data_IF_788954578029
#
_entry.id   IF_788954578029
#
_cell.length_a   1.000
_cell.length_b   1.000
_cell.length_c   1.000
_cell.angle_alpha   90.00
_cell.angle_beta   90.00
_cell.angle_gamma   90.00
#
_symmetry.space_group_name_H-M   'P 1'
#
loop_
_entity.id
_entity.type
_entity.pdbx_description
1 polymer ?
#
# COMPACT_ATOMS: atom_id res chain seq x y z
N UNK A 1 -0.27 -33.03 14.93
CA UNK A 1 -1.58 -33.91 14.54
C UNK A 1 -0.74 -35.21 15.24
N UNK A 2 -1.97 -35.62 15.82
CA UNK A 2 -2.13 -36.95 16.57
C UNK A 2 -2.98 -37.87 15.60
N UNK A 3 -2.30 -39.01 15.30
CA UNK A 3 -3.28 -40.02 14.23
C UNK A 3 -3.54 -40.81 14.77
N UNK A 4 -4.11 -41.95 14.56
CA UNK A 4 -4.40 -43.47 15.32
C UNK A 4 -3.23 -44.46 15.06
N UNK A 5 -2.45 -44.03 14.14
CA UNK A 5 -0.90 -44.72 14.33
C UNK A 5 0.01 -44.11 15.58
N UNK A 6 0.83 -44.38 15.78
CA UNK A 6 2.00 -44.02 16.79
C UNK A 6 3.10 -43.24 15.83
N UNK A 7 2.24 -41.95 15.96
CA UNK A 7 2.98 -41.41 15.03
C UNK A 7 2.39 -39.47 14.98
N UNK A 8 3.44 -38.27 15.05
CA UNK A 8 2.88 -37.30 15.39
C UNK A 8 3.53 -36.97 14.13
N UNK A 9 2.15 -36.06 13.62
CA UNK A 9 2.62 -35.34 11.85
C UNK A 9 2.82 -33.99 12.54
N UNK A 10 3.74 -33.54 11.57
CA UNK A 10 3.88 -32.03 11.55
C UNK A 10 3.58 -31.30 10.63
N UNK A 11 3.05 -30.06 10.22
CA UNK A 11 2.22 -29.94 8.87
C UNK A 11 2.42 -28.26 8.94
N UNK A 12 2.88 -27.61 10.04
CA UNK A 12 3.28 -26.00 10.16
C UNK A 12 4.69 -25.94 11.02
N UNK A 13 5.70 -24.87 10.33
CA UNK A 13 7.17 -25.02 11.26
C UNK A 13 7.10 -23.07 11.69
N UNK A 14 7.56 -23.04 12.54
CA UNK A 14 8.00 -21.38 13.05
C UNK A 14 8.22 -20.68 11.88
N UNK A 15 8.25 -19.32 11.93
CA UNK A 15 8.70 -18.56 11.09
C UNK A 15 10.17 -18.49 11.07
N UNK A 16 10.97 -18.70 10.00
CA UNK A 16 12.46 -18.38 10.16
C UNK A 16 12.99 -19.66 10.16
N UNK A 17 12.77 -21.02 10.27
CA UNK A 17 12.85 -22.15 9.85
C UNK A 17 12.76 -22.80 8.65
N UNK A 18 13.44 -23.66 8.65
CA UNK A 18 12.87 -25.16 7.56
C UNK A 18 12.46 -26.28 7.87
N UNK A 19 12.17 -27.21 6.96
CA UNK A 19 11.72 -28.50 7.28
C UNK A 19 12.89 -29.13 7.73
N UNK A 20 13.91 -29.11 7.04
CA UNK A 20 15.59 -29.83 7.08
C UNK A 20 16.13 -29.44 8.34
N UNK A 21 15.95 -28.12 8.50
CA UNK A 21 16.50 -27.39 10.12
C UNK A 21 15.76 -27.80 11.13
N UNK A 22 13.92 -28.20 11.17
CA UNK A 22 13.71 -28.60 12.01
C UNK A 22 13.83 -30.32 12.29
N UNK A 23 13.73 -30.78 11.50
CA UNK A 23 14.53 -32.20 11.09
C UNK A 23 15.90 -32.61 11.86
N UNK A 24 16.58 -31.67 11.80
CA UNK A 24 18.26 -31.55 12.29
C UNK A 24 18.24 -31.55 13.76
N UNK A 25 17.09 -30.55 14.23
CA UNK A 25 17.23 -29.99 15.40
C UNK A 25 15.78 -31.04 16.58
N UNK A 26 14.89 -32.16 15.83
CA UNK A 26 14.90 -33.36 16.35
C UNK A 26 15.39 -34.25 16.27
N UNK A 27 16.57 -34.49 15.28
CA UNK A 27 17.19 -35.99 15.64
C UNK A 27 18.82 -35.16 16.84
N UNK A 28 18.97 -34.03 16.72
CA UNK A 28 19.98 -33.71 18.20
C UNK A 28 19.50 -33.90 19.33
N UNK A 29 17.86 -33.03 19.26
CA UNK A 29 17.13 -33.81 20.89
C UNK A 29 17.09 -35.19 21.14
N UNK A 30 16.97 -36.23 19.78
CA UNK A 30 17.10 -37.36 19.97
C UNK A 30 18.64 -38.19 20.79
N UNK A 31 19.55 -37.85 19.80
CA UNK A 31 20.59 -38.11 20.11
C UNK A 31 21.28 -37.57 21.52
N UNK A 32 20.68 -36.72 21.95
CA UNK A 32 21.00 -36.11 23.39
C UNK A 32 19.78 -36.82 24.62
N UNK A 33 19.10 -37.64 24.25
CA UNK A 33 18.12 -38.72 24.63
C UNK A 33 17.05 -37.58 25.75
N UNK A 34 16.75 -36.43 25.08
CA UNK A 34 15.39 -35.16 25.27
C UNK A 34 14.32 -35.58 25.28
N UNK A 35 14.42 -36.30 23.72
CA UNK A 35 13.03 -36.84 22.59
C UNK A 35 13.93 -37.98 22.60
N UNK A 36 12.37 -38.76 22.74
CA UNK A 36 12.42 -40.21 22.04
C UNK A 36 11.64 -40.67 21.10
N UNK A 37 12.33 -40.56 19.93
CA UNK A 37 11.72 -41.13 18.43
C UNK A 37 12.52 -42.63 17.85
N UNK A 38 11.31 -42.94 16.95
CA UNK A 38 11.68 -44.20 16.74
C UNK A 38 12.27 -44.04 14.73
N UNK A 39 11.76 -43.43 14.32
CA UNK A 39 12.27 -42.67 12.98
C UNK A 39 11.40 -41.70 12.53
N UNK A 40 12.40 -40.55 11.75
CA UNK A 40 12.03 -39.30 11.30
C UNK A 40 11.76 -39.37 9.81
N UNK A 41 10.70 -39.16 9.07
CA UNK A 41 10.60 -38.94 7.79
C UNK A 41 10.24 -37.11 7.18
N UNK A 42 10.70 -36.55 6.51
CA UNK A 42 10.71 -35.06 5.90
C UNK A 42 10.17 -35.55 4.47
N UNK A 43 8.23 -35.73 4.69
CA UNK A 43 7.81 -35.84 3.28
C UNK A 43 7.26 -34.50 2.59
N UNK A 44 7.63 -33.46 2.92
CA UNK A 44 7.65 -32.01 3.07
C UNK A 44 7.68 -32.00 0.98
N UNK A 45 6.67 -31.40 0.48
CA UNK A 45 6.14 -31.46 -1.22
C UNK A 45 6.06 -29.88 -0.92
N UNK A 46 4.52 -29.56 -1.58
CA UNK A 46 3.91 -28.79 -1.85
C UNK A 46 3.52 -28.24 -0.58
N UNK A 47 2.98 -28.90 0.85
CA UNK A 47 2.96 -29.21 1.97
C UNK A 47 4.22 -29.53 2.54
N UNK A 48 4.38 -28.75 3.70
CA UNK A 48 5.18 -29.22 5.09
C UNK A 48 4.26 -30.60 5.22
N UNK A 49 5.11 -31.51 5.11
CA UNK A 49 4.81 -33.11 6.28
C UNK A 49 6.24 -33.77 6.97
N UNK A 50 5.77 -33.59 7.94
CA UNK A 50 7.01 -34.11 9.05
C UNK A 50 6.66 -35.29 9.45
N UNK A 51 6.93 -36.60 9.28
CA UNK A 51 6.35 -37.78 9.85
C UNK A 51 7.43 -38.22 11.35
N UNK A 52 6.98 -37.87 12.41
CA UNK A 52 7.48 -38.50 14.08
C UNK A 52 7.53 -39.67 13.70
N UNK A 53 8.08 -40.84 13.81
CA UNK A 53 7.10 -42.18 14.40
C UNK A 53 7.96 -42.43 16.04
N UNK A 54 6.67 -42.77 16.70
CA UNK A 54 6.70 -43.19 18.30
C UNK A 54 7.08 -44.66 18.50
N UNK A 55 8.60 -45.28 19.25
CA UNK A 55 8.75 -46.29 19.76
C UNK A 55 7.52 -46.96 20.89
N UNK A 56 7.80 -47.90 20.64
CA UNK A 56 6.60 -48.78 20.98
C UNK A 56 6.42 -48.49 23.13
N UNK A 57 5.60 -47.96 23.47
CA UNK A 57 5.06 -47.93 24.74
C UNK A 57 5.60 -46.40 25.42
N UNK A 58 6.22 -45.48 24.31
CA UNK A 58 6.33 -43.80 24.81
C UNK A 58 5.04 -43.45 24.36
N UNK A 59 4.42 -42.44 25.44
CA UNK A 59 3.37 -41.87 25.42
C UNK A 59 3.45 -40.36 24.18
N UNK A 60 2.19 -40.09 23.72
CA UNK A 60 2.54 -39.03 22.41
C UNK A 60 2.36 -37.76 22.97
N UNK A 61 1.43 -37.73 23.76
CA UNK A 61 1.33 -36.25 24.45
C UNK A 61 2.48 -35.67 25.51
N UNK A 62 3.59 -36.45 26.44
CA UNK A 62 4.88 -36.39 26.71
C UNK A 62 6.05 -35.92 25.27
N UNK A 63 5.47 -36.74 24.52
CA UNK A 63 6.23 -36.45 23.33
C UNK A 63 6.60 -35.09 22.39
N UNK A 64 5.19 -34.85 22.50
CA UNK A 64 5.02 -33.53 22.06
C UNK A 64 5.47 -32.73 22.87
N UNK A 65 4.82 -32.90 23.77
CA UNK A 65 5.38 -31.89 25.42
C UNK A 65 7.17 -31.55 24.92
N UNK A 66 7.74 -32.63 24.78
CA UNK A 66 9.19 -32.68 24.75
C UNK A 66 9.88 -32.12 23.76
N UNK A 67 8.81 -32.24 22.47
CA UNK A 67 9.33 -31.65 21.31
C UNK A 67 9.62 -30.27 20.68
N UNK A 68 8.37 -29.78 21.75
CA UNK A 68 7.85 -28.28 21.60
C UNK A 68 9.35 -27.55 23.07
N UNK A 69 9.86 -28.29 23.85
CA UNK A 69 10.87 -27.61 24.90
C UNK A 69 11.79 -28.03 24.60
N UNK A 70 12.46 -28.67 23.65
CA UNK A 70 13.66 -28.94 23.17
C UNK A 70 14.07 -28.93 21.89
N UNK A 71 12.92 -28.95 21.23
CA UNK A 71 13.57 -28.53 19.39
C UNK A 71 12.62 -27.50 18.59
N UNK A 72 13.46 -26.81 17.98
CA UNK A 72 12.85 -25.75 16.74
C UNK A 72 11.56 -25.86 16.97
N UNK A 73 10.68 -26.60 17.24
CA UNK A 73 8.80 -26.82 17.38
C UNK A 73 8.50 -25.31 17.56
N UNK A 74 9.44 -24.59 18.68
CA UNK A 74 8.85 -23.38 19.59
C UNK A 74 10.13 -22.68 19.67
N UNK A 75 9.78 -21.70 18.72
CA UNK A 75 10.90 -20.55 18.54
C UNK A 75 10.26 -19.30 19.15
N UNK A 76 11.35 -18.69 20.00
CA UNK A 76 11.00 -17.36 21.13
C UNK A 76 11.50 -16.34 19.72
N UNK A 77 10.52 -15.52 19.47
CA UNK A 77 10.63 -14.32 18.58
C UNK A 77 10.77 -12.78 19.57
N UNK A 78 11.43 -11.97 18.89
CA UNK A 78 11.85 -10.98 20.08
C UNK A 78 11.78 -9.85 19.33
N UNK A 79 10.05 -9.20 19.25
CA UNK A 79 10.15 -8.03 17.46
C UNK A 79 10.68 -6.67 18.56
N UNK A 80 11.69 -6.11 17.54
CA UNK A 80 12.28 -4.80 17.57
C UNK A 80 12.23 -4.21 16.59
N UNK A 81 11.25 -2.85 16.67
CA UNK A 81 10.56 -2.15 15.41
C UNK A 81 11.58 -1.04 15.51
N UNK A 82 12.58 -0.82 14.62
CA UNK A 82 13.25 0.09 14.02
C UNK A 82 13.46 0.27 12.88
N UNK A 83 13.02 2.11 12.36
CA UNK A 83 12.75 2.68 11.47
C UNK A 83 13.81 3.88 11.75
N UNK A 84 14.05 4.28 10.00
CA UNK A 84 15.04 5.67 10.05
C UNK A 84 13.57 6.67 10.07
N UNK A 85 13.89 7.54 11.07
CA UNK A 85 12.93 9.33 10.91
C UNK A 85 14.14 10.13 10.93
N UNK A 86 13.97 10.82 10.10
CA UNK A 86 14.86 12.56 9.75
C UNK A 86 16.05 11.94 9.89
N UNK A 87 16.65 11.00 9.16
CA UNK A 87 18.25 10.87 9.31
C UNK A 87 18.61 10.15 10.29
N UNK A 88 18.21 9.41 11.34
CA UNK A 88 18.21 8.64 12.42
C UNK A 88 17.04 7.50 12.70
N UNK A 89 17.83 6.72 13.15
CA UNK A 89 17.85 5.27 14.09
C UNK A 89 16.47 5.59 14.91
N UNK A 90 14.93 4.97 14.81
CA UNK A 90 14.38 5.43 15.97
C UNK A 90 13.65 4.34 16.62
N UNK A 91 13.61 3.69 17.62
CA UNK A 91 12.48 2.73 18.13
C UNK A 91 11.37 2.89 18.44
N UNK A 92 10.31 2.49 17.72
CA UNK A 92 8.95 3.21 18.08
C UNK A 92 7.78 2.17 17.73
N UNK A 93 6.66 2.21 18.45
CA UNK A 93 5.77 1.07 18.77
C UNK A 93 5.14 1.07 17.91
N UNK A 94 4.14 -0.37 17.35
CA UNK A 94 3.46 -0.17 16.37
C UNK A 94 2.82 0.87 15.66
N UNK A 95 1.50 1.41 17.16
CA UNK A 95 0.62 2.65 17.07
C UNK A 95 1.02 4.00 16.26
N UNK A 96 2.83 4.00 16.74
CA UNK A 96 3.44 5.41 16.24
C UNK A 96 3.49 4.61 15.04
N UNK A 97 4.11 4.19 14.46
CA UNK A 97 4.59 3.83 12.99
C UNK A 97 3.27 3.81 12.06
N UNK A 98 1.76 3.41 12.92
CA UNK A 98 0.85 3.63 12.16
C UNK A 98 0.59 5.18 11.64
N UNK A 99 0.29 5.49 13.16
CA UNK A 99 -0.02 7.24 12.72
C UNK A 99 0.82 7.73 11.69
N UNK A 100 2.18 7.74 11.85
CA UNK A 100 3.08 8.37 10.99
C UNK A 100 2.64 7.88 9.26
N UNK A 101 2.71 6.52 9.27
CA UNK A 101 2.52 6.03 7.90
C UNK A 101 1.19 6.78 7.08
N UNK A 102 -0.06 6.48 8.51
CA UNK A 102 -1.61 7.11 8.12
C UNK A 102 -1.66 8.99 7.61
N UNK A 103 -0.72 9.62 8.48
CA UNK A 103 -0.25 10.98 8.15
C UNK A 103 0.36 11.21 6.95
N UNK A 104 1.50 10.61 6.81
CA UNK A 104 1.95 10.85 5.43
C UNK A 104 1.38 10.49 4.23
N UNK A 105 0.58 9.50 4.23
CA UNK A 105 -0.10 9.18 3.46
C UNK A 105 -1.39 9.86 2.54
N UNK A 106 -2.08 10.75 3.92
CA UNK A 106 -2.81 11.71 3.84
C UNK A 106 -2.35 13.07 3.43
N UNK A 107 -0.99 12.95 3.58
CA UNK A 107 -0.36 14.63 3.12
C UNK A 107 0.09 14.44 1.81
N UNK A 108 0.30 12.98 1.47
CA UNK A 108 1.22 12.76 -0.26
C UNK A 108 -0.35 12.85 -1.27
N UNK A 109 -1.67 12.26 -0.51
CA UNK A 109 -3.01 12.09 -1.14
C UNK A 109 -3.27 14.09 -1.01
N UNK A 110 -3.04 15.06 -0.17
CA UNK A 110 -3.18 16.47 0.06
C UNK A 110 -2.59 17.04 -1.25
N UNK A 111 -1.07 16.59 -1.74
CA UNK A 111 -0.46 17.00 -2.74
C UNK A 111 -0.68 16.48 -4.09
N UNK A 112 -1.75 15.50 -3.74
CA UNK A 112 -1.97 15.01 -5.61
C UNK A 112 -3.44 15.93 -5.53
N UNK A 113 -3.98 15.98 -4.91
CA UNK A 113 -4.97 16.67 -4.94
C UNK A 113 -5.05 18.18 -4.90
N UNK A 114 -3.84 18.96 -4.76
CA UNK A 114 -3.50 19.99 -5.16
C UNK A 114 -3.11 20.08 -6.66
N UNK A 115 -2.35 19.32 -6.96
CA UNK A 115 -1.89 19.28 -8.24
C UNK A 115 -2.66 19.06 -9.13
N UNK A 116 -3.79 18.19 -8.89
CA UNK A 116 -4.94 18.30 -10.02
C UNK A 116 -5.51 19.44 -9.88
N UNK A 117 -5.91 20.11 -8.52
CA UNK A 117 -6.42 21.25 -9.01
C UNK A 117 -5.68 22.46 -9.94
N UNK A 118 -4.92 22.60 -9.49
CA UNK A 118 -3.52 23.61 -10.27
C UNK A 118 -3.63 22.68 -11.68
N UNK A 119 -3.89 21.69 -12.63
CA UNK A 119 -3.85 21.32 -13.38
C UNK A 119 -5.65 21.76 -13.87
N UNK A 120 -6.57 21.78 -13.67
CA UNK A 120 -8.17 21.57 -13.58
C UNK A 120 -7.88 23.46 -13.45
N UNK A 121 -7.45 24.26 -12.97
CA UNK A 121 -7.30 25.24 -13.12
C UNK A 121 -6.85 25.76 -14.35
N UNK A 122 -5.46 25.64 -14.64
CA UNK A 122 -5.13 25.89 -16.21
C UNK A 122 -6.15 25.94 -17.33
N UNK A 123 -6.68 24.05 -16.87
CA UNK A 123 -7.27 23.91 -18.35
C UNK A 123 -8.34 24.41 -18.41
N UNK A 124 -8.97 25.24 -17.30
CA UNK A 124 -10.13 26.39 -17.01
C UNK A 124 -9.66 27.71 -17.43
N UNK A 125 -8.87 28.41 -16.79
CA UNK A 125 -8.12 29.47 -17.69
C UNK A 125 -7.98 29.55 -18.99
N UNK A 126 -7.22 28.66 -19.62
CA UNK A 126 -7.20 28.50 -21.04
C UNK A 126 -8.19 28.51 -21.79
N UNK A 127 -9.26 27.35 -21.49
CA UNK A 127 -10.69 27.32 -22.55
C UNK A 127 -11.35 28.68 -22.08
N UNK A 128 -11.19 29.38 -21.05
CA UNK A 128 -12.04 30.61 -20.82
C UNK A 128 -11.75 31.50 -21.75
N UNK A 129 -9.81 31.75 -21.92
CA UNK A 129 -9.35 32.60 -22.51
C UNK A 129 -9.72 32.46 -24.39
N UNK A 130 -9.92 31.25 -24.58
CA UNK A 130 -10.12 30.54 -25.76
C UNK A 130 -11.65 30.98 -26.35
N UNK A 131 -12.59 31.04 -25.08
CA UNK A 131 -13.86 31.40 -25.39
C UNK A 131 -13.67 32.69 -25.70
N UNK A 132 -13.46 33.90 -24.68
CA UNK A 132 -13.38 34.96 -24.26
C UNK A 132 -12.51 35.76 -26.34
N UNK A 133 -11.93 34.70 -26.16
CA UNK A 133 -11.54 35.59 -28.18
C UNK A 133 -12.05 35.29 -29.37
N UNK A 134 -12.58 33.79 -29.04
CA UNK A 134 -13.66 33.40 -30.28
C UNK A 134 -14.91 34.31 -30.14
N UNK A 135 -15.79 34.42 -28.87
CA UNK A 135 -16.76 35.18 -28.66
C UNK A 135 -16.97 36.75 -29.00
N UNK A 136 -15.70 37.45 -28.54
CA UNK A 136 -15.59 38.22 -29.12
C UNK A 136 -14.71 39.12 -30.14
N UNK A 137 -14.70 37.76 -31.26
CA UNK A 137 -13.72 38.09 -32.52
C UNK A 137 -12.38 38.70 -32.39
N UNK A 138 -11.61 38.42 -31.19
CA UNK A 138 -10.46 39.15 -31.15
C UNK A 138 -9.44 38.69 -32.35
N UNK A 139 -9.65 37.50 -32.41
CA UNK A 139 -9.15 37.02 -33.80
C UNK A 139 -8.99 37.75 -35.02
N UNK A 140 -10.75 38.40 -35.70
CA UNK A 140 -10.16 39.39 -36.19
C UNK A 140 -9.54 40.25 -36.23
N UNK A 141 -9.16 41.26 -35.33
CA UNK A 141 -8.79 42.04 -35.34
C UNK A 141 -7.04 42.04 -35.18
N UNK A 142 -6.51 40.98 -35.28
CA UNK A 142 -5.35 40.94 -35.63
C UNK A 142 -5.08 39.93 -37.42
N UNK A 143 -6.16 40.52 -37.90
CA UNK A 143 -5.98 40.18 -39.16
C UNK A 143 -5.28 41.43 -40.30
N UNK A 144 -5.32 42.17 -39.60
CA UNK A 144 -4.83 43.62 -40.95
C UNK A 144 -3.41 43.76 -39.91
N UNK A 145 -2.77 42.67 -38.85
CA UNK A 145 -1.35 43.49 -38.30
C UNK A 145 -0.13 43.04 -39.18
N UNK A 146 0.27 43.78 -39.24
CA UNK A 146 1.21 43.28 -40.10
C UNK A 146 2.67 42.43 -39.54
N UNK A 147 3.36 42.63 -38.40
CA UNK A 147 4.21 42.75 -37.09
C UNK A 147 3.68 41.47 -35.77
N UNK A 148 4.35 40.46 -35.89
CA UNK A 148 4.05 39.76 -34.56
C UNK A 148 4.24 40.89 -33.27
N UNK A 149 4.89 41.45 -33.17
CA UNK A 149 4.32 42.43 -32.15
C UNK A 149 3.37 43.20 -31.75
N UNK A 150 2.25 43.71 -32.80
CA UNK A 150 1.34 44.16 -33.13
C UNK A 150 -0.06 43.25 -32.91
N UNK A 151 0.63 41.91 -33.44
CA UNK A 151 -0.92 40.41 -32.98
C UNK A 151 -0.55 40.18 -31.40
N UNK A 152 0.33 40.80 -31.05
CA UNK A 152 0.20 40.10 -29.44
C UNK A 152 -0.20 41.35 -28.59
N UNK A 153 -0.03 42.69 -29.01
CA UNK A 153 -0.43 44.19 -28.20
C UNK A 153 -2.24 43.95 -28.66
N UNK A 154 -2.43 43.52 -29.87
CA UNK A 154 -4.51 43.77 -29.95
C UNK A 154 -4.53 42.78 -29.38
N UNK A 155 -4.33 41.19 -29.67
CA UNK A 155 -4.83 40.40 -27.96
C UNK A 155 -5.22 40.75 -27.16
N UNK A 156 -3.84 41.77 -26.06
CA UNK A 156 -3.69 42.12 -24.99
C UNK A 156 -4.43 43.27 -25.00
N UNK A 157 -5.35 44.35 -25.62
CA UNK A 157 -5.70 45.06 -25.74
C UNK A 157 -7.29 44.50 -25.69
N UNK A 158 -7.37 43.31 -27.13
CA UNK A 158 -9.34 42.94 -27.14
C UNK A 158 -9.31 41.91 -25.25
N UNK A 159 -8.64 41.30 -24.81
CA UNK A 159 -8.52 40.35 -23.61
C UNK A 159 -8.91 41.15 -22.31
N UNK A 160 -8.59 43.05 -22.23
CA UNK A 160 -7.95 44.05 -21.52
C UNK A 160 -9.27 44.10 -20.84
N UNK A 161 -10.52 44.21 -21.09
CA UNK A 161 -12.29 44.35 -20.67
C UNK A 161 -12.21 42.95 -19.55
N UNK A 162 -11.82 41.96 -20.22
CA UNK A 162 -12.11 40.31 -19.55
C UNK A 162 -11.36 39.96 -18.51
N UNK A 163 -10.39 40.38 -18.02
CA UNK A 163 -9.44 39.51 -17.56
C UNK A 163 -9.71 39.52 -16.03
N UNK A 164 -10.78 40.40 -15.29
CA UNK A 164 -11.52 39.85 -14.05
C UNK A 164 -11.87 38.77 -14.14
N UNK A 165 -12.46 38.34 -14.59
CA UNK A 165 -13.37 37.00 -15.21
C UNK A 165 -12.18 36.12 -15.14
N UNK A 166 -11.60 35.72 -15.14
CA UNK A 166 -10.37 35.64 -15.38
C UNK A 166 -9.68 34.70 -13.66
N UNK A 167 -9.40 33.64 -13.48
CA UNK A 167 -9.06 32.92 -12.41
C UNK A 167 -7.13 33.49 -11.84
N UNK A 168 -6.25 33.54 -12.65
CA UNK A 168 -5.10 34.01 -12.63
C UNK A 168 -5.21 34.80 -13.86
N UNK A 169 -3.75 35.83 -13.51
CA UNK A 169 -3.05 36.45 -14.36
C UNK A 169 -2.54 35.81 -15.87
N UNK A 170 -3.18 36.70 -16.63
CA UNK A 170 -2.77 36.01 -18.43
C UNK A 170 -1.10 36.60 -18.37
N UNK A 171 -0.48 35.28 -18.70
CA UNK A 171 0.78 35.62 -19.40
C UNK A 171 0.64 35.95 -20.63
N UNK A 172 2.46 36.38 -21.27
CA UNK A 172 2.45 36.42 -22.59
C UNK A 172 2.69 34.69 -23.29
N UNK A 173 2.81 33.70 -22.87
CA UNK A 173 2.57 32.44 -23.13
C UNK A 173 1.19 32.20 -23.43
N UNK A 174 0.49 32.32 -22.40
CA UNK A 174 -1.24 32.18 -23.11
C UNK A 174 -1.54 32.73 -24.10
N UNK A 175 -1.14 34.25 -24.41
CA UNK A 175 -1.45 34.63 -25.35
C UNK A 175 -0.69 34.34 -26.78
N UNK A 176 0.74 33.75 -26.81
CA UNK A 176 1.20 33.25 -28.09
C UNK A 176 0.40 31.78 -28.49
N UNK A 177 -0.13 31.22 -27.39
CA UNK A 177 -1.17 30.06 -27.64
C UNK A 177 -2.68 30.21 -27.99
N UNK A 178 -3.10 31.43 -27.82
CA UNK A 178 -4.27 32.13 -28.24
C UNK A 178 -3.93 32.21 -30.28
N UNK A 179 -2.37 32.32 -30.50
CA UNK A 179 -2.46 32.08 -31.81
C UNK A 179 -2.73 30.83 -32.37
N UNK A 180 -2.51 30.13 -31.56
CA UNK A 180 -2.61 28.39 -32.22
C UNK A 180 -3.92 27.92 -32.55
N UNK A 181 -4.85 28.55 -32.10
CA UNK A 181 -5.83 28.12 -32.09
C UNK A 181 -6.07 27.66 -33.39
N UNK A 182 -7.26 26.17 -33.61
CA UNK A 182 -7.62 25.65 -35.00
C UNK A 182 -9.00 26.42 -35.56
N UNK A 183 -8.96 26.68 -36.50
CA UNK A 183 -10.23 27.41 -36.81
C UNK A 183 -11.65 26.80 -36.97
N UNK A 184 -11.47 25.49 -36.96
CA UNK A 184 -12.37 24.56 -36.77
C UNK A 184 -13.10 25.30 -35.56
N UNK A 185 -12.63 25.64 -34.54
CA UNK A 185 -12.96 25.79 -33.09
C UNK A 185 -13.71 26.85 -32.80
N UNK A 186 -13.82 28.09 -34.26
CA UNK A 186 -14.72 29.03 -34.48
C UNK A 186 -15.98 29.00 -34.51
N UNK A 187 -16.44 27.71 -35.06
CA UNK A 187 -18.05 27.80 -35.39
C UNK A 187 -18.91 27.34 -34.03
N UNK A 188 -20.37 27.86 -34.73
CA UNK A 188 -20.94 27.75 -33.15
C UNK A 188 -21.21 26.80 -32.39
N UNK A 189 -21.16 25.54 -33.24
CA UNK A 189 -21.33 24.02 -32.40
C UNK A 189 -19.76 23.95 -31.74
N UNK A 190 -18.85 23.99 -31.78
CA UNK A 190 -17.40 24.38 -30.36
C UNK A 190 -17.44 25.10 -29.61
N UNK A 191 -18.36 26.18 -30.09
CA UNK A 191 -18.77 27.24 -29.00
C UNK A 191 -19.61 26.52 -28.06
N UNK A 192 -20.82 26.17 -28.01
CA UNK A 192 -21.33 25.15 -27.34
C UNK A 192 -20.79 24.28 -26.28
N UNK A 193 -19.85 23.16 -27.19
CA UNK A 193 -19.16 22.02 -26.95
C UNK A 193 -18.00 22.91 -25.33
N UNK A 194 -17.66 23.96 -25.78
CA UNK A 194 -16.60 24.76 -24.82
C UNK A 194 -17.77 25.18 -23.80
N UNK A 195 -18.82 25.73 -23.81
CA UNK A 195 -19.31 25.79 -22.32
C UNK A 195 -19.52 24.52 -21.92
N UNK A 196 -20.01 23.26 -22.15
CA UNK A 196 -20.51 21.95 -21.44
C UNK A 196 -19.11 21.58 -21.04
N UNK A 197 -17.98 21.84 -21.41
CA UNK A 197 -16.88 21.70 -21.43
C UNK A 197 -16.03 22.43 -20.02
N UNK A 198 -15.76 23.91 -20.38
CA UNK A 198 -16.24 24.66 -18.88
C UNK A 198 -17.02 24.13 -18.01
N UNK A 199 -18.24 24.10 -17.72
CA UNK A 199 -18.94 23.96 -16.61
C UNK A 199 -18.06 22.85 -16.11
N UNK A 200 -18.01 21.32 -17.06
CA UNK A 200 -17.47 20.22 -16.44
C UNK A 200 -16.20 20.24 -15.54
N UNK A 201 -15.23 21.40 -16.30
CA UNK A 201 -14.35 21.59 -15.51
C UNK A 201 -14.35 22.04 -14.23
N UNK A 202 -15.55 23.13 -13.79
CA UNK A 202 -16.13 23.92 -12.63
C UNK A 202 -16.55 22.63 -11.53
N UNK A 203 -16.98 21.65 -12.05
CA UNK A 203 -17.64 20.78 -11.17
C UNK A 203 -16.58 20.24 -10.54
N UNK A 204 -15.27 19.61 -11.59
CA UNK A 204 -14.31 18.89 -11.35
C UNK A 204 -13.55 19.42 -10.26
N UNK A 205 -12.94 21.10 -10.01
CA UNK A 205 -12.51 22.07 -9.47
C UNK A 205 -13.58 21.94 -7.99
N UNK A 206 -14.52 22.09 -8.14
CA UNK A 206 -15.42 22.07 -7.08
C UNK A 206 -15.52 20.91 -6.14
N UNK A 207 -15.05 19.58 -6.57
CA UNK A 207 -15.29 18.60 -6.31
C UNK A 207 -14.21 18.41 -5.38
N UNK A 208 -12.93 18.65 -6.16
CA UNK A 208 -11.50 18.56 -6.25
C UNK A 208 -11.22 19.26 -4.70
N UNK A 209 -11.79 20.42 -4.71
CA UNK A 209 -11.59 21.71 -3.32
C UNK A 209 -12.45 21.24 -2.14
N UNK A 210 -13.45 20.36 -2.62
CA UNK A 210 -14.37 20.14 -1.24
C UNK A 210 -13.23 18.73 -0.95
N UNK A 211 -12.67 17.73 -1.64
CA UNK A 211 -12.58 16.97 -1.19
C UNK A 211 -10.60 17.28 -0.46
N UNK A 212 -10.36 18.06 -0.82
CA UNK A 212 -9.17 18.91 -0.12
C UNK A 212 -9.84 19.46 1.00
N UNK A 213 -10.56 19.92 1.45
CA UNK A 213 -11.57 20.83 2.55
C UNK A 213 -11.59 19.43 3.51
N UNK A 214 -12.12 18.38 2.83
CA UNK A 214 -12.12 16.62 3.35
C UNK A 214 -11.10 15.57 3.61
N UNK A 215 -9.93 16.39 3.51
CA UNK A 215 -9.11 15.37 3.18
C UNK A 215 -9.18 14.39 4.01
N UNK A 216 -9.09 14.36 5.48
CA UNK A 216 -9.34 13.25 6.43
C UNK A 216 -10.22 11.80 5.74
N UNK A 217 -11.58 12.53 5.72
CA UNK A 217 -12.60 11.76 4.91
C UNK A 217 -12.46 11.21 3.53
N UNK A 218 -11.62 11.55 2.51
CA UNK A 218 -10.67 11.48 1.60
C UNK A 218 -10.25 10.19 1.61
N UNK A 219 -8.73 10.70 2.27
CA UNK A 219 -7.79 9.45 2.85
C UNK A 219 -8.66 8.02 2.97
N UNK A 220 -9.64 8.62 4.08
CA UNK A 220 -9.79 6.86 4.95
C UNK A 220 -10.60 6.02 3.68
N UNK A 221 -11.42 6.63 2.88
CA UNK A 221 -12.09 5.79 1.51
C UNK A 221 -10.86 5.60 0.69
N UNK A 222 -10.00 6.40 0.64
CA UNK A 222 -8.54 5.62 0.11
C UNK A 222 -8.48 4.39 0.32
N UNK A 223 -8.24 4.12 1.95
CA UNK A 223 -7.90 3.04 2.14
C UNK A 223 -8.38 2.09 2.22
N UNK A 224 -10.27 2.45 2.89
CA UNK A 224 -11.20 1.50 2.34
C UNK A 224 -11.18 0.77 0.72
N UNK A 225 -11.22 1.75 -0.18
CA UNK A 225 -10.70 1.35 -1.37
C UNK A 225 -9.19 0.14 -1.53
N UNK A 226 -8.20 0.46 -0.74
CA UNK A 226 -6.89 -0.53 -0.70
C UNK A 226 -7.63 -1.89 -0.35
N UNK A 227 -8.21 -1.55 0.79
CA UNK A 227 -8.86 -2.69 1.58
C UNK A 227 -9.81 -3.74 0.57
N UNK A 228 -10.51 -3.12 -0.36
CA UNK A 228 -11.62 -3.91 -0.97
C UNK A 228 -11.01 -4.32 -2.08
N UNK A 229 -10.18 -4.11 -2.70
CA UNK A 229 -8.77 -4.68 -3.77
C UNK A 229 -8.23 -5.57 -3.39
N UNK A 230 -7.73 -5.80 -2.23
CA UNK A 230 -6.13 -6.21 -2.07
C UNK A 230 -6.66 -6.61 -0.99
N UNK A 231 -8.00 -6.77 0.02
CA UNK A 231 -8.00 -7.41 0.59
C UNK A 231 -9.00 -8.94 0.78
N UNK A 232 -10.11 -8.98 -0.20
CA UNK A 232 -10.44 -10.10 -0.50
C UNK A 232 -9.28 -11.45 -0.97
N UNK A 233 -9.50 -12.62 -0.47
CA UNK A 233 -8.56 -13.62 -0.50
C UNK A 233 -7.83 -13.73 0.77
N UNK A 234 -7.19 -12.66 1.10
CA UNK A 234 -6.29 -12.54 2.41
C UNK A 234 -6.66 -12.63 3.82
N UNK A 235 -7.20 -14.03 4.13
CA UNK A 235 -7.75 -14.05 5.53
C UNK A 235 -6.53 -14.48 6.48
N UNK A 236 -6.64 -14.18 7.78
CA UNK A 236 -5.54 -14.64 9.25
C UNK A 236 -5.09 -16.24 8.50
N UNK A 237 -4.24 -16.26 8.51
CA UNK A 237 -3.57 -17.99 8.06
C UNK A 237 -3.04 -18.08 9.80
N UNK A 238 -2.51 -17.41 10.37
CA UNK A 238 -2.37 -17.95 11.91
C UNK A 238 -3.04 -17.87 13.02
N UNK A 239 -3.08 -18.82 13.74
CA UNK A 239 -4.12 -18.62 15.29
C UNK A 239 -3.30 -17.97 16.43
N UNK A 240 -4.55 -17.07 17.20
CA UNK A 240 -3.68 -16.36 18.39
C UNK A 240 -3.88 -17.68 19.57
N UNK A 241 -3.10 -18.52 19.99
CA UNK A 241 -3.60 -19.46 21.50
C UNK A 241 -2.23 -19.00 22.26
N UNK A 242 -2.51 -18.93 23.48
CA UNK A 242 -1.76 -19.39 24.53
C UNK A 242 -1.24 -20.24 24.69
N UNK A 243 -0.12 -21.22 25.17
CA UNK A 243 0.10 -22.42 25.41
C UNK A 243 1.04 -22.00 26.93
N UNK A 244 0.60 -23.00 27.69
CA UNK A 244 1.21 -23.32 29.31
C UNK A 244 2.79 -23.56 28.71
N UNK A 245 3.41 -22.57 29.16
CA UNK A 245 4.85 -22.87 29.49
C UNK A 245 5.21 -24.10 30.39
N UNK A 246 5.59 -25.10 29.36
CA UNK A 246 6.00 -26.45 29.15
C UNK A 246 7.15 -26.46 30.30
N UNK A 247 7.09 -26.80 31.19
CA UNK A 247 8.41 -26.75 32.21
C UNK A 247 9.52 -28.18 32.15
N UNK A 248 10.71 -27.83 31.15
CA UNK A 248 11.31 -28.76 30.31
C UNK A 248 11.87 -29.70 31.86
N UNK A 249 11.93 -29.42 32.77
CA UNK A 249 12.40 -30.69 34.01
C UNK A 249 10.96 -31.66 34.33
N UNK A 250 9.78 -30.98 34.08
CA UNK A 250 9.14 -32.16 33.77
C UNK A 250 8.84 -33.55 33.12
N UNK A 251 9.53 -32.83 31.80
CA UNK A 251 9.47 -33.60 30.32
C UNK A 251 10.89 -34.24 30.45
N UNK A 252 11.82 -34.22 31.42
CA UNK A 252 12.85 -34.83 30.64
C UNK A 252 12.60 -36.75 30.90
N UNK A 253 12.81 -37.34 30.30
CA UNK A 253 12.66 -39.16 30.81
C UNK A 253 14.11 -39.48 31.11
N UNK A 254 14.21 -40.14 32.13
CA UNK A 254 15.01 -40.39 33.03
C UNK A 254 15.83 -41.56 31.90
N UNK A 255 16.59 -41.52 31.78
CA UNK A 255 17.58 -42.36 30.90
C UNK A 255 19.05 -42.60 32.19
N UNK A 256 17.83 -43.66 33.18
CA UNK A 256 18.89 -44.23 34.15
C UNK A 256 19.48 -46.12 33.41
N UNK A 257 20.54 -46.07 32.89
CA UNK A 257 20.71 -47.42 32.99
C UNK A 257 21.41 -48.07 34.01
N UNK A 258 20.27 -48.70 34.69
CA UNK A 258 20.56 -49.92 35.91
C UNK A 258 21.36 -51.01 35.17
N UNK A 259 22.94 -50.65 35.89
CA UNK A 259 24.25 -52.14 35.12
C UNK A 259 23.59 -52.64 37.03
N UNK A 260 23.27 -54.01 36.80
CA UNK A 260 22.76 -55.23 37.60
C UNK A 260 24.04 -55.98 37.36
#
# INVERSE_FOLDING_TARGET
EKTKSRELIIREIPYGTTASSLCDSILKANEQGKVRIARLEDCTAENVEIRVHLPAGTDADQTLQALYAFTDCEVSISPNACVIQDNKPRFLGVSEILKHSAKQTRDLIGQELEIKLNELEEKWHFSSLEKIFIEKRIYRRIEECETWEAVIEEIWTGLRPYLRLLRREVTEEDIVRLTEIRIKRISKYDSFKADEYLRGLEDQIAETKKNLKRLTAYTVKWFEGIKDRFGKGRVRRTELSTFDRVDAKQVVVANDTLYV
#
